data_IF_423108588384
#
_entry.id   IF_423108588384
#
_cell.length_a   1.000
_cell.length_b   1.000
_cell.length_c   1.000
_cell.angle_alpha   90.00
_cell.angle_beta   90.00
_cell.angle_gamma   90.00
#
_symmetry.space_group_name_H-M   'P 1'
#
loop_
_entity.id
_entity.type
_entity.pdbx_description
1 polymer ?
#
# COMPACT_ATOMS: atom_id res chain seq x y z
N UNK A 1 2.64 -14.32 -48.44
CA UNK A 1 1.62 -13.65 -47.15
C UNK A 1 2.63 -13.53 -45.95
N UNK A 2 2.03 -11.74 -45.62
CA UNK A 2 2.63 -10.98 -44.31
C UNK A 2 1.86 -11.81 -42.96
N UNK A 3 2.69 -12.23 -42.38
CA UNK A 3 2.41 -12.84 -40.93
C UNK A 3 1.55 -11.22 -40.13
N UNK A 4 0.58 -11.27 -40.27
CA UNK A 4 0.16 -9.89 -39.48
C UNK A 4 0.81 -10.45 -37.98
N UNK A 5 1.34 -9.43 -37.00
CA UNK A 5 1.82 -9.60 -35.93
C UNK A 5 0.79 -9.76 -35.03
N UNK A 6 0.92 -10.12 -34.06
CA UNK A 6 0.03 -10.34 -32.79
C UNK A 6 -0.47 -8.75 -32.39
N UNK A 7 -1.97 -8.86 -32.97
CA UNK A 7 -2.75 -7.55 -32.44
C UNK A 7 -2.46 -7.28 -31.40
N UNK A 8 -2.18 -5.68 -31.02
CA UNK A 8 -1.82 -5.15 -29.86
C UNK A 8 -3.02 -5.18 -28.87
N UNK A 9 -3.46 -5.87 -27.82
CA UNK A 9 -4.45 -5.86 -27.36
C UNK A 9 -5.11 -4.63 -26.72
N UNK A 10 -6.32 -4.42 -26.54
CA UNK A 10 -7.11 -3.25 -25.69
C UNK A 10 -7.37 -3.57 -24.18
N UNK A 11 -6.82 -2.30 -23.65
CA UNK A 11 -7.44 -2.31 -22.14
C UNK A 11 -8.66 -2.26 -21.81
N UNK A 12 -8.93 -3.23 -21.46
CA UNK A 12 -10.93 -2.68 -20.74
C UNK A 12 -11.16 -2.46 -19.84
N UNK A 13 -11.45 -1.54 -19.50
CA UNK A 13 -11.96 -0.66 -18.16
C UNK A 13 -13.22 -1.27 -17.55
N UNK A 14 -12.94 -2.00 -16.07
CA UNK A 14 -14.23 -2.63 -15.48
C UNK A 14 -14.70 -2.42 -14.23
N UNK A 15 -15.77 -2.32 -14.01
CA UNK A 15 -16.28 -1.96 -12.72
C UNK A 15 -15.51 -2.87 -11.61
N UNK A 16 -15.62 -2.65 -10.69
CA UNK A 16 -15.27 -3.04 -9.76
C UNK A 16 -15.97 -4.59 -8.99
N UNK A 17 -17.11 -4.31 -9.23
CA UNK A 17 -18.03 -5.93 -9.47
C UNK A 17 -18.19 -6.56 -10.35
N UNK A 18 -17.69 -6.14 -11.32
CA UNK A 18 -17.13 -7.09 -12.61
C UNK A 18 -15.32 -7.58 -12.60
N UNK A 19 -14.49 -7.05 -11.61
CA UNK A 19 -13.10 -7.50 -11.64
C UNK A 19 -12.66 -8.76 -11.39
N UNK A 20 -13.34 -9.31 -10.80
CA UNK A 20 -13.01 -11.04 -10.39
C UNK A 20 -13.55 -11.72 -11.74
N UNK A 21 -14.49 -11.37 -11.82
CA UNK A 21 -14.67 -12.53 -13.88
C UNK A 21 -13.84 -11.73 -14.36
N UNK A 22 -13.78 -10.62 -15.02
CA UNK A 22 -13.05 -10.03 -15.73
C UNK A 22 -11.32 -10.47 -15.13
N UNK A 23 -10.99 -10.65 -14.56
CA UNK A 23 -9.83 -10.92 -14.08
C UNK A 23 -9.42 -12.81 -13.95
N UNK A 24 -9.84 -13.25 -14.07
CA UNK A 24 -9.75 -14.81 -14.43
C UNK A 24 -10.12 -14.41 -15.77
N UNK A 25 -10.83 -14.24 -16.51
CA UNK A 25 -10.55 -14.04 -18.02
C UNK A 25 -9.99 -13.42 -18.62
N UNK A 26 -8.74 -12.74 -17.96
CA UNK A 26 -7.73 -12.15 -18.40
C UNK A 26 -6.39 -12.83 -18.14
N UNK A 27 -6.59 -13.42 -16.84
CA UNK A 27 -5.52 -14.89 -16.81
C UNK A 27 -5.38 -15.68 -17.15
N UNK A 28 -6.32 -16.12 -18.10
CA UNK A 28 -7.12 -17.33 -19.27
C UNK A 28 -6.63 -16.83 -20.54
N UNK A 29 -5.99 -15.71 -20.95
CA UNK A 29 -5.15 -15.50 -21.77
C UNK A 29 -6.59 -14.12 -22.55
N UNK A 30 -7.39 -13.95 -21.76
CA UNK A 30 -8.15 -12.70 -22.38
C UNK A 30 -7.62 -11.06 -22.61
N UNK A 31 -8.37 -10.23 -22.66
CA UNK A 31 -7.38 -8.40 -23.10
C UNK A 31 -7.21 -8.73 -21.18
N UNK A 32 -6.46 -7.59 -21.44
CA UNK A 32 -5.64 -7.08 -20.10
C UNK A 32 -6.82 -6.08 -19.47
N UNK A 33 -6.94 -5.95 -18.09
CA UNK A 33 -8.12 -5.07 -17.71
C UNK A 33 -7.32 -4.19 -16.84
N UNK A 34 -8.34 -3.20 -16.26
CA UNK A 34 -8.21 -2.01 -15.46
C UNK A 34 -8.97 -1.85 -14.73
N UNK A 35 -9.17 -2.45 -13.49
CA UNK A 35 -10.66 -1.61 -12.34
C UNK A 35 -10.12 -0.55 -12.33
N UNK A 36 -11.30 0.25 -12.34
CA UNK A 36 -11.88 1.52 -11.85
C UNK A 36 -12.34 1.76 -10.33
N UNK A 37 -11.96 3.30 -10.16
CA UNK A 37 -12.50 3.20 -8.91
C UNK A 37 -14.36 3.72 -9.14
N UNK A 38 -14.85 3.51 -7.89
CA UNK A 38 -16.54 3.68 -8.24
C UNK A 38 -16.45 5.21 -7.80
N UNK A 39 -15.67 6.15 -7.08
CA UNK A 39 -15.76 7.36 -7.36
C UNK A 39 -15.65 7.84 -8.61
N UNK A 40 -16.63 9.35 -9.01
CA UNK A 40 -16.33 9.89 -10.25
C UNK A 40 -14.98 10.78 -10.57
N UNK A 41 -14.64 11.17 -9.55
CA UNK A 41 -13.31 11.77 -9.71
C UNK A 41 -12.35 10.97 -9.74
N UNK A 42 -12.26 10.38 -8.73
CA UNK A 42 -11.04 9.03 -9.20
C UNK A 42 -11.12 8.31 -10.26
N UNK A 43 -11.93 7.83 -10.95
CA UNK A 43 -12.45 7.22 -12.15
C UNK A 43 -12.12 8.15 -13.21
N UNK A 44 -12.56 9.15 -13.37
CA UNK A 44 -12.12 10.37 -14.26
C UNK A 44 -10.75 10.61 -14.22
N UNK A 45 -9.83 10.46 -13.36
CA UNK A 45 -8.47 10.59 -13.50
C UNK A 45 -7.51 9.07 -13.21
N UNK A 46 -8.25 8.12 -13.47
CA UNK A 46 -7.81 6.88 -13.40
C UNK A 46 -7.85 6.44 -14.60
N UNK A 47 -9.15 6.86 -15.71
CA UNK A 47 -9.66 6.82 -17.24
C UNK A 47 -7.98 8.01 -17.92
N UNK A 48 -8.13 9.05 -17.40
CA UNK A 48 -7.22 9.41 -18.24
C UNK A 48 -5.81 9.30 -17.95
N UNK A 49 -5.56 8.43 -16.88
CA UNK A 49 -4.51 8.07 -16.60
C UNK A 49 -3.84 6.31 -17.28
N UNK A 50 -4.69 5.87 -17.07
CA UNK A 50 -4.89 4.22 -18.03
C UNK A 50 -5.21 4.45 -19.69
N UNK A 51 -5.81 5.60 -20.31
CA UNK A 51 -5.97 5.85 -21.62
C UNK A 51 -6.23 4.66 -22.32
N UNK A 52 -7.55 4.17 -21.80
CA UNK A 52 -7.57 2.67 -22.49
C UNK A 52 -7.92 2.44 -23.78
N UNK A 53 -8.53 3.65 -24.42
CA UNK A 53 -8.42 3.44 -26.30
C UNK A 53 -7.08 3.30 -27.04
N UNK A 54 -5.62 3.62 -25.95
CA UNK A 54 -4.46 3.37 -26.57
C UNK A 54 -4.15 1.38 -26.64
N UNK A 55 -3.35 1.05 -27.44
CA UNK A 55 -3.56 -0.26 -26.77
C UNK A 55 -1.99 -0.37 -25.98
N UNK A 56 -2.41 -1.89 -25.29
CA UNK A 56 -1.42 -2.28 -24.30
C UNK A 56 -0.03 -2.61 -25.15
N UNK A 57 0.96 -2.34 -25.25
CA UNK A 57 2.29 -3.35 -25.99
C UNK A 57 2.99 -4.38 -25.60
N UNK A 58 2.64 -4.62 -24.14
CA UNK A 58 3.30 -5.67 -23.13
C UNK A 58 1.99 -6.97 -23.66
N UNK A 59 2.91 -7.98 -24.40
CA UNK A 59 2.37 -8.87 -25.47
C UNK A 59 1.26 -9.75 -24.29
N UNK A 60 2.20 -9.90 -22.85
CA UNK A 60 1.69 -10.84 -21.95
C UNK A 60 1.07 -10.04 -20.66
N UNK A 61 0.54 -8.90 -20.81
CA UNK A 61 -0.18 -7.59 -20.08
C UNK A 61 -1.55 -8.58 -19.73
N UNK A 62 -1.36 -8.17 -18.05
CA UNK A 62 -3.26 -9.21 -17.68
C UNK A 62 -3.86 -7.96 -16.73
N UNK A 63 -3.23 -6.82 -16.01
CA UNK A 63 -3.73 -5.87 -15.51
C UNK A 63 -2.70 -4.28 -15.76
N UNK A 64 -3.82 -3.72 -15.54
CA UNK A 64 -2.73 -2.08 -15.14
C UNK A 64 -3.72 -1.48 -13.97
N UNK A 65 -2.52 -1.20 -13.20
CA UNK A 65 -2.97 -0.78 -11.92
C UNK A 65 -2.28 0.11 -11.36
N UNK A 66 -3.42 1.56 -10.64
CA UNK A 66 -2.91 2.58 -10.60
C UNK A 66 -2.25 2.38 -9.52
N UNK A 67 -1.10 3.56 -9.11
CA UNK A 67 -0.01 3.93 -8.05
C UNK A 67 -0.54 5.30 -7.64
N UNK A 68 -0.48 5.54 -6.23
CA UNK A 68 -0.91 6.57 -5.73
C UNK A 68 -0.19 7.46 -5.44
N UNK A 69 1.22 7.53 -6.54
CA UNK A 69 2.50 8.34 -6.53
C UNK A 69 2.92 9.20 -5.62
N UNK A 70 3.62 8.80 -4.42
CA UNK A 70 4.00 9.74 -3.61
C UNK A 70 4.77 10.83 -4.00
N UNK A 71 5.34 11.23 -5.17
CA UNK A 71 5.99 12.43 -5.29
C UNK A 71 5.51 12.25 -6.77
N UNK A 72 4.43 12.70 -7.16
CA UNK A 72 4.08 13.21 -8.18
C UNK A 72 2.60 12.63 -8.89
N UNK A 73 2.27 12.67 -10.48
CA UNK A 73 1.38 11.67 -10.69
C UNK A 73 1.19 10.80 -10.35
N UNK A 74 -0.24 10.12 -10.42
CA UNK A 74 -0.85 8.40 -10.32
C UNK A 74 0.09 8.19 -11.78
N UNK A 75 0.73 6.77 -11.90
CA UNK A 75 1.16 6.04 -13.14
C UNK A 75 0.74 5.10 -13.35
N UNK A 76 0.16 4.03 -14.09
CA UNK A 76 -0.12 2.97 -14.23
C UNK A 76 0.81 1.73 -14.37
N UNK A 77 1.03 1.02 -13.64
CA UNK A 77 1.68 -0.29 -13.12
C UNK A 77 1.54 -1.63 -14.30
N UNK A 78 1.93 -1.94 -15.22
CA UNK A 78 1.12 -3.09 -16.24
C UNK A 78 2.22 -4.36 -15.65
N UNK A 79 1.30 -5.14 -14.90
CA UNK A 79 1.33 -6.51 -14.75
C UNK A 79 0.76 -7.62 -15.73
N UNK A 80 2.13 -8.36 -15.92
CA UNK A 80 1.98 -9.76 -17.04
C UNK A 80 0.92 -10.90 -16.29
N UNK A 81 0.95 -11.87 -16.82
CA UNK A 81 0.22 -12.84 -16.67
C UNK A 81 1.03 -13.80 -15.49
N UNK A 82 2.19 -13.98 -16.19
CA UNK A 82 3.15 -14.49 -15.20
C UNK A 82 3.68 -14.15 -13.89
N UNK A 83 4.41 -12.73 -13.96
CA UNK A 83 3.93 -12.10 -13.04
C UNK A 83 3.38 -12.03 -11.90
N UNK A 84 1.98 -12.30 -12.39
CA UNK A 84 0.94 -12.14 -11.29
C UNK A 84 0.31 -14.10 -10.93
N UNK A 85 1.00 -14.77 -11.87
CA UNK A 85 1.20 -16.39 -11.21
C UNK A 85 2.24 -16.47 -10.09
N UNK A 86 2.96 -15.98 -10.56
CA UNK A 86 4.29 -16.10 -10.12
C UNK A 86 4.04 -15.49 -8.19
N UNK A 87 3.59 -14.57 -8.23
CA UNK A 87 3.12 -13.84 -6.74
C UNK A 87 2.34 -14.83 -6.19
N UNK A 88 1.20 -14.84 -6.53
CA UNK A 88 0.33 -16.50 -5.69
C UNK A 88 0.76 -17.16 -5.57
N UNK A 89 1.30 -17.89 -6.37
CA UNK A 89 1.99 -19.11 -6.43
C UNK A 89 3.18 -19.02 -4.66
N UNK A 90 4.00 -18.27 -5.04
CA UNK A 90 4.82 -18.38 -3.73
C UNK A 90 4.30 -17.34 -2.33
N UNK A 91 3.24 -16.51 -2.56
CA UNK A 91 1.78 -16.55 -0.93
C UNK A 91 1.65 -17.66 -0.91
N UNK A 92 0.60 -18.82 -1.59
CA UNK A 92 0.25 -19.40 -1.81
C UNK A 92 1.36 -20.78 -0.59
N UNK A 93 2.69 -20.97 -1.07
CA UNK A 93 3.55 -21.63 -0.57
C UNK A 93 4.01 -21.45 0.65
N UNK A 94 3.98 -19.76 0.78
CA UNK A 94 4.59 -19.35 2.40
C UNK A 94 3.45 -19.42 3.03
N UNK A 95 1.92 -19.48 2.84
CA UNK A 95 0.84 -19.42 3.86
C UNK A 95 0.59 -20.89 3.93
N UNK A 96 1.02 -22.13 3.02
CA UNK A 96 0.95 -23.13 3.15
C UNK A 96 -0.50 -23.39 2.24
N UNK A 97 -0.92 -23.34 1.04
CA UNK A 97 -1.55 -23.43 0.30
C UNK A 97 -2.54 -22.08 -0.02
N UNK A 98 -3.29 -23.12 -1.37
CA UNK A 98 -4.45 -21.78 -1.28
C UNK A 98 -5.55 -22.27 0.01
N UNK A 99 -6.39 -20.96 -0.16
CA UNK A 99 -7.78 -21.00 0.72
C UNK A 99 -8.64 -19.55 -0.15
N UNK A 100 -9.85 -19.87 0.62
CA UNK A 100 -10.50 -18.47 0.66
C UNK A 100 -10.33 -17.85 1.03
N UNK A 101 -10.81 -16.37 0.57
CA UNK A 101 -10.29 -15.22 0.81
C UNK A 101 -11.29 -14.18 1.06
N UNK A 102 -10.95 -13.14 2.38
CA UNK A 102 -11.93 -12.38 2.42
C UNK A 102 -11.86 -11.29 2.26
N UNK A 103 -12.05 -10.62 0.74
CA UNK A 103 -11.97 -9.39 0.25
C UNK A 103 -12.75 -7.80 0.96
N UNK A 104 -11.41 -7.28 2.01
CA UNK A 104 -11.81 -6.31 2.78
C UNK A 104 -11.34 -4.79 1.85
N UNK A 105 -10.24 -5.05 1.12
CA UNK A 105 -9.45 -3.94 0.22
C UNK A 105 -10.33 -3.74 -1.31
N UNK A 106 -10.22 -2.57 -1.81
CA UNK A 106 -10.95 -2.13 -3.28
C UNK A 106 -9.92 -3.00 -4.42
N UNK A 107 -10.50 -3.71 -5.62
CA UNK A 107 -10.05 -4.40 -6.00
C UNK A 107 -9.03 -3.54 -7.27
N UNK A 108 -9.31 -2.25 -7.84
CA UNK A 108 -8.65 -1.29 -8.43
C UNK A 108 -7.11 -0.94 -7.40
N UNK A 109 -6.89 -1.41 -6.60
CA UNK A 109 -5.68 -1.46 -6.10
C UNK A 109 -4.66 -2.33 -5.67
N UNK A 110 -3.89 -2.54 -5.86
CA UNK A 110 -3.05 -4.09 -6.02
C UNK A 110 -2.89 -5.20 -5.04
N UNK A 111 -3.46 -4.74 -3.90
CA UNK A 111 -3.67 -5.26 -2.70
C UNK A 111 -5.38 -6.11 -2.54
N UNK A 112 -6.31 -5.53 -3.07
CA UNK A 112 -7.24 -6.16 -3.29
C UNK A 112 -7.53 -6.65 -4.57
N UNK A 113 -7.02 -6.37 -5.77
CA UNK A 113 -6.54 -7.44 -7.05
C UNK A 113 -6.14 -8.61 -6.93
N UNK A 114 -4.78 -8.86 -6.02
CA UNK A 114 -4.04 -9.79 -5.54
C UNK A 114 -4.75 -10.50 -5.03
N UNK A 115 -5.90 -9.94 -4.23
CA UNK A 115 -6.71 -10.88 -3.42
C UNK A 115 -7.85 -11.87 -4.39
N UNK A 116 -8.10 -11.60 -5.57
CA UNK A 116 -9.01 -11.69 -6.42
C UNK A 116 -8.12 -12.97 -7.36
N UNK A 117 -7.23 -12.44 -7.82
CA UNK A 117 -5.71 -13.26 -8.46
C UNK A 117 -5.83 -14.31 -7.60
N UNK A 118 -5.59 -14.80 -6.32
CA UNK A 118 -5.00 -15.91 -5.49
C UNK A 118 -6.24 -16.46 -5.30
N UNK A 119 -7.22 -16.23 -4.92
CA UNK A 119 -8.40 -17.12 -5.51
C UNK A 119 -8.88 -17.40 -6.72
N UNK A 120 -8.78 -16.93 -7.83
CA UNK A 120 -9.19 -17.46 -8.79
C UNK A 120 -8.24 -18.51 -9.42
N UNK A 121 -6.94 -18.38 -9.23
CA UNK A 121 -5.55 -19.16 -9.45
C UNK A 121 -5.44 -20.45 -8.65
N UNK A 122 -6.11 -20.54 -7.13
CA UNK A 122 -6.02 -21.13 -6.61
C UNK A 122 -7.67 -22.09 -6.51
N UNK A 123 -8.61 -21.57 -7.36
CA UNK A 123 -9.73 -22.47 -7.85
C UNK A 123 -10.49 -22.40 -5.97
N UNK A 124 -10.55 -21.10 -5.46
CA UNK A 124 -11.03 -20.91 -4.46
C UNK A 124 -11.61 -19.68 -4.63
N UNK A 125 -12.10 -19.21 -3.31
CA UNK A 125 -13.72 -17.91 -3.71
C UNK A 125 -13.11 -17.01 -2.56
N UNK A 126 -12.97 -15.72 -3.60
CA UNK A 126 -12.73 -14.33 -2.80
C UNK A 126 -14.52 -13.84 -2.37
N UNK A 127 -14.62 -13.83 -1.09
CA UNK A 127 -15.83 -13.09 -0.57
C UNK A 127 -15.63 -11.37 -0.03
N UNK A 128 -16.22 -10.76 -0.34
CA UNK A 128 -16.48 -9.32 -0.23
C UNK A 128 -16.69 -9.20 1.03
N UNK A 129 -16.02 -7.80 1.53
CA UNK A 129 -16.72 -7.63 2.98
C UNK A 129 -16.39 -6.29 3.36
N UNK A 130 -17.11 -5.55 3.89
CA UNK A 130 -16.95 -3.74 4.34
C UNK A 130 -16.21 -3.46 4.85
N UNK A 131 -15.60 -2.05 4.32
CA UNK A 131 -14.18 -1.77 4.87
C UNK A 131 -13.99 -1.78 6.15
N UNK A 132 -15.10 -1.15 6.98
CA UNK A 132 -14.48 -1.67 9.00
C UNK A 132 -15.37 -2.84 8.95
N UNK A 133 -14.66 -4.11 8.40
CA UNK A 133 -15.28 -5.19 8.62
C UNK A 133 -16.29 -5.82 9.52
N UNK A 134 -17.37 -5.01 9.71
CA UNK A 134 -18.85 -5.55 10.40
C UNK A 134 -19.27 -6.88 10.09
N UNK A 135 -19.41 -7.08 8.68
CA UNK A 135 -20.20 -8.51 8.36
C UNK A 135 -19.00 -9.57 8.39
N UNK A 136 -17.75 -9.59 8.64
CA UNK A 136 -16.47 -10.62 8.73
C UNK A 136 -17.11 -12.06 9.43
N UNK A 137 -17.79 -11.60 10.81
CA UNK A 137 -18.51 -12.94 11.45
C UNK A 137 -19.05 -13.69 10.39
N UNK A 138 -20.27 -13.36 9.38
CA UNK A 138 -20.77 -14.00 8.72
C UNK A 138 -20.11 -14.11 7.34
N UNK A 139 -19.16 -13.86 6.75
CA UNK A 139 -18.41 -14.02 5.78
C UNK A 139 -17.22 -15.34 6.38
N UNK A 140 -16.53 -15.14 7.22
CA UNK A 140 -15.91 -16.18 8.09
C UNK A 140 -16.87 -17.67 8.30
N UNK A 141 -18.10 -17.48 8.20
CA UNK A 141 -19.04 -18.64 8.64
C UNK A 141 -18.97 -19.14 7.20
N UNK A 142 -19.12 -18.53 6.08
CA UNK A 142 -19.00 -19.89 4.32
C UNK A 142 -17.93 -19.46 3.81
N UNK A 143 -16.62 -18.94 4.49
CA UNK A 143 -15.62 -19.05 3.84
C UNK A 143 -14.79 -20.93 4.42
N UNK A 144 -14.03 -21.87 3.80
CA UNK A 144 -13.47 -22.49 4.18
C UNK A 144 -12.51 -22.76 5.21
N UNK A 145 -12.21 -23.83 5.98
CA UNK A 145 -11.08 -23.41 6.73
C UNK A 145 -9.94 -23.03 6.80
N UNK A 146 -9.59 -23.13 5.94
CA UNK A 146 -7.87 -22.39 5.16
C UNK A 146 -8.89 -21.35 4.20
N UNK A 147 -8.60 -20.01 5.30
CA UNK A 147 -9.35 -18.89 4.87
C UNK A 147 -8.21 -17.59 5.17
N UNK A 148 -8.31 -16.81 4.18
CA UNK A 148 -7.04 -15.71 4.39
C UNK A 148 -7.82 -13.99 4.43
N UNK A 149 -7.27 -13.05 4.67
CA UNK A 149 -7.62 -11.74 4.51
C UNK A 149 -6.56 -10.81 4.40
N UNK A 150 -6.68 -9.62 3.61
CA UNK A 150 -5.60 -8.75 3.56
C UNK A 150 -6.03 -7.33 4.24
N UNK A 151 -5.27 -6.48 4.62
CA UNK A 151 -5.68 -5.71 5.90
C UNK A 151 -4.69 -4.89 5.35
N UNK A 152 -4.86 -3.46 5.35
CA UNK A 152 -4.28 -2.37 6.17
C UNK A 152 -4.08 -2.44 7.72
N UNK A 153 -2.65 -1.60 8.01
CA UNK A 153 -2.68 -1.35 9.73
C UNK A 153 -3.70 -0.81 10.44
N UNK A 154 -4.04 0.42 9.90
CA UNK A 154 -5.44 0.88 10.48
C UNK A 154 -6.88 0.24 10.43
N UNK A 155 -7.22 -0.64 9.48
CA UNK A 155 -7.99 -1.67 9.51
C UNK A 155 -7.81 -2.96 10.83
N UNK A 156 -6.66 -3.43 10.85
CA UNK A 156 -6.61 -4.36 11.80
C UNK A 156 -6.43 -3.34 13.34
N UNK A 157 -5.74 -2.20 13.50
CA UNK A 157 -5.98 -1.48 14.93
C UNK A 157 -7.49 -1.18 14.94
N UNK A 158 -8.46 -0.72 13.82
CA UNK A 158 -10.02 -0.95 14.50
C UNK A 158 -10.56 -1.70 14.89
N UNK A 159 -10.46 -3.18 13.96
CA UNK A 159 -10.53 -4.24 14.54
C UNK A 159 -10.71 -4.62 15.42
N UNK A 160 -9.37 -4.30 16.35
CA UNK A 160 -8.75 -4.91 17.51
C UNK A 160 -9.78 -3.94 19.03
N UNK A 161 -10.52 -3.33 18.35
CA UNK A 161 -11.41 -2.41 19.46
C UNK A 161 -13.09 -2.95 19.63
N UNK A 162 -12.83 -4.34 18.69
CA UNK A 162 -14.52 -5.11 18.50
C UNK A 162 -14.40 -6.52 18.31
N UNK A 163 -14.57 -6.90 19.90
CA UNK A 163 -14.72 -8.60 20.26
C UNK A 163 -15.23 -9.59 19.21
N UNK A 164 -16.28 -8.66 18.26
CA UNK A 164 -17.08 -9.68 17.43
C UNK A 164 -15.54 -10.21 15.97
N UNK A 165 -15.46 -8.55 15.74
CA UNK A 165 -14.61 -8.72 14.95
C UNK A 165 -12.78 -9.46 15.17
N UNK A 166 -12.41 -9.49 16.21
CA UNK A 166 -11.63 -10.17 16.92
C UNK A 166 -11.76 -11.33 16.88
N UNK A 167 -12.38 -12.21 17.36
CA UNK A 167 -13.37 -13.81 17.47
C UNK A 167 -13.12 -14.14 15.53
N UNK A 168 -13.73 -13.20 14.65
CA UNK A 168 -13.81 -14.12 12.95
C UNK A 168 -12.12 -13.60 13.16
N UNK A 169 -11.64 -12.24 13.28
CA UNK A 169 -10.39 -12.57 12.49
C UNK A 169 -8.66 -13.52 13.08
N UNK A 170 -9.31 -14.48 14.19
CA UNK A 170 -8.25 -15.07 14.90
C UNK A 170 -8.93 -16.69 14.60
N UNK A 171 -10.19 -16.85 13.35
CA UNK A 171 -10.39 -18.00 12.56
C UNK A 171 -10.02 -18.36 11.42
N UNK A 172 -8.96 -17.21 10.75
CA UNK A 172 -8.33 -17.22 9.82
C UNK A 172 -7.29 -17.40 10.02
N UNK A 173 -6.47 -18.38 8.93
CA UNK A 173 -5.16 -18.97 8.93
C UNK A 173 -4.01 -18.44 8.86
N UNK A 174 -4.28 -16.44 8.52
CA UNK A 174 -3.74 -15.90 8.01
C UNK A 174 -4.31 -14.36 8.09
N UNK A 175 -4.26 -13.43 8.52
CA UNK A 175 -4.52 -11.62 7.91
C UNK A 175 -2.94 -11.64 7.75
N UNK A 176 -3.05 -11.10 6.34
CA UNK A 176 -2.12 -10.46 6.00
C UNK A 176 -2.20 -8.88 6.13
N UNK A 177 -0.99 -8.00 6.63
CA UNK A 177 -0.66 -6.84 6.96
C UNK A 177 0.04 -5.98 6.42
N UNK A 178 -0.51 -4.94 5.72
CA UNK A 178 0.62 -4.30 4.60
C UNK A 178 0.00 -3.32 3.99
N UNK A 179 0.76 -2.54 2.78
CA UNK A 179 0.48 -0.84 3.00
C UNK A 179 0.85 0.44 3.32
N UNK A 180 1.40 0.03 4.58
CA UNK A 180 1.62 0.83 5.50
C UNK A 180 2.76 0.46 6.74
N UNK A 181 3.50 1.34 7.32
CA UNK A 181 4.01 0.59 8.18
C UNK A 181 2.85 0.22 9.54
N UNK A 182 3.67 -1.16 9.86
CA UNK A 182 2.63 -1.71 11.26
C UNK A 182 3.87 -1.51 12.24
N UNK A 183 3.36 -1.04 13.33
CA UNK A 183 4.40 -1.28 14.34
C UNK A 183 3.88 -2.74 15.24
N UNK A 184 5.27 -3.24 15.63
CA UNK A 184 5.54 -3.88 17.14
C UNK A 184 4.59 -4.63 17.73
N UNK A 185 4.13 -3.20 18.60
CA UNK A 185 2.97 -3.09 19.50
C UNK A 185 1.66 -4.10 18.81
N UNK A 186 1.56 -2.91 17.36
CA UNK A 186 0.05 -3.51 16.36
C UNK A 186 -0.28 -5.12 16.46
N UNK A 187 0.85 -5.45 16.17
CA UNK A 187 1.53 -6.76 15.74
C UNK A 187 1.23 -7.73 16.99
N UNK A 188 1.79 -7.45 18.16
CA UNK A 188 1.89 -7.73 19.40
C UNK A 188 0.54 -7.88 20.21
N UNK A 189 -0.39 -6.97 20.08
CA UNK A 189 -1.25 -7.07 20.48
C UNK A 189 -2.37 -7.98 19.60
N UNK A 190 -2.70 -7.96 18.37
CA UNK A 190 -3.23 -8.85 17.40
C UNK A 190 -2.70 -10.95 18.08
N UNK A 191 -1.89 -10.69 18.02
CA UNK A 191 -1.34 -11.72 18.09
C UNK A 191 -1.84 -12.30 19.70
N UNK A 192 -1.94 -11.44 20.81
CA UNK A 192 -2.02 -11.95 21.83
C UNK A 192 -3.84 -11.78 21.92
N UNK A 193 -4.30 -11.24 21.07
CA UNK A 193 -6.07 -11.97 20.33
C UNK A 193 -5.93 -13.01 19.95
N UNK A 194 -5.08 -13.72 19.63
CA UNK A 194 -5.38 -14.99 18.94
C UNK A 194 -4.90 -14.85 17.39
N UNK A 195 -4.91 -13.46 16.80
CA UNK A 195 -4.89 -13.37 15.45
C UNK A 195 -3.52 -13.23 15.09
N UNK A 196 -3.38 -14.47 13.83
CA UNK A 196 -2.21 -14.95 13.06
C UNK A 196 -1.89 -13.60 11.85
N UNK A 197 -1.02 -12.88 12.09
CA UNK A 197 -0.68 -11.63 11.40
C UNK A 197 0.46 -12.08 10.91
N UNK A 198 0.73 -11.64 9.39
CA UNK A 198 1.38 -12.07 8.60
C UNK A 198 1.61 -10.01 8.04
N UNK A 199 3.20 -9.90 8.49
CA UNK A 199 3.41 -8.75 7.98
C UNK A 199 4.12 -8.92 6.70
N UNK A 200 3.65 -7.83 5.63
CA UNK A 200 4.20 -7.88 4.28
C UNK A 200 4.91 -6.61 3.72
N UNK A 201 5.72 -6.72 2.59
CA UNK A 201 5.96 -5.72 2.69
C UNK A 201 6.07 -5.66 0.84
N UNK A 202 5.96 -4.45 0.12
CA UNK A 202 5.54 -4.49 -1.71
C UNK A 202 4.73 -3.59 -2.14
N UNK A 203 4.34 -3.52 -3.13
CA UNK A 203 3.77 -2.71 -4.52
C UNK A 203 3.52 -3.24 -5.38
N UNK A 204 2.81 -2.01 -6.32
CA UNK A 204 1.93 -2.76 -7.43
C UNK A 204 3.23 -2.92 -8.59
N UNK A 205 4.31 -2.16 -7.98
CA UNK A 205 5.38 -2.79 -9.29
C UNK A 205 5.95 -4.44 -9.14
N UNK A 206 6.02 -4.47 -7.40
CA UNK A 206 5.98 -6.38 -7.29
C UNK A 206 4.54 -7.29 -7.30
N UNK A 207 3.38 -6.93 -7.84
CA UNK A 207 2.63 -8.01 -8.19
C UNK A 207 1.84 -7.60 -6.27
N UNK A 208 1.63 -7.07 -5.56
CA UNK A 208 1.59 -6.75 -4.27
C UNK A 208 2.87 -7.10 -3.02
N UNK A 209 2.56 -7.78 -2.04
CA UNK A 209 3.34 -8.39 -1.40
C UNK A 209 4.67 -9.27 -1.78
N UNK A 210 5.66 -9.20 -1.50
CA UNK A 210 6.86 -9.68 -1.81
C UNK A 210 7.71 -10.45 -0.94
N UNK A 211 7.76 -9.43 0.33
CA UNK A 211 8.48 -9.88 1.54
C UNK A 211 7.13 -9.84 2.36
N UNK A 212 7.62 -11.05 3.58
CA UNK A 212 6.68 -11.64 4.29
C UNK A 212 7.18 -11.82 5.92
N UNK A 213 6.67 -11.26 7.12
CA UNK A 213 7.68 -11.52 7.91
C UNK A 213 9.19 -10.67 7.91
N UNK A 214 9.93 -9.83 6.94
CA UNK A 214 11.25 -9.57 6.66
C UNK A 214 11.87 -10.59 5.94
N UNK A 215 11.52 -11.86 5.11
CA UNK A 215 11.87 -12.91 4.68
C UNK A 215 11.14 -12.87 3.37
N UNK A 216 12.17 -12.49 2.33
CA UNK A 216 11.77 -12.79 1.01
C UNK A 216 10.57 -13.64 0.54
N UNK A 217 9.90 -13.74 -0.61
CA UNK A 217 9.43 -14.91 -1.01
C UNK A 217 10.34 -16.20 -2.31
N UNK A 218 9.77 -16.93 -2.21
CA UNK A 218 10.18 -17.93 -2.91
C UNK A 218 10.73 -17.31 -4.30
N UNK A 219 11.62 -16.87 -4.95
CA UNK A 219 11.95 -16.36 -6.66
C UNK A 219 12.24 -15.02 -6.29
N UNK A 220 12.35 -14.52 -4.89
CA UNK A 220 12.09 -12.91 -4.65
C UNK A 220 13.73 -12.69 -4.31
N UNK A 221 14.78 -11.65 -4.66
CA UNK A 221 15.56 -11.30 -4.22
C UNK A 221 15.75 -10.20 -4.03
N UNK A 222 16.06 -9.77 -2.70
CA UNK A 222 16.46 -8.24 -2.21
C UNK A 222 17.99 -7.86 -2.03
N UNK A 223 18.51 -6.82 -2.53
CA UNK A 223 19.59 -6.47 -2.43
C UNK A 223 19.77 -5.13 -1.77
N UNK A 224 20.45 -4.41 -1.23
CA UNK A 224 20.53 -2.72 -0.70
C UNK A 224 21.24 -2.39 -1.38
N UNK A 225 20.98 -1.13 -1.92
CA UNK A 225 22.32 -0.51 -2.36
C UNK A 225 23.00 0.94 -1.23
N UNK A 226 24.17 1.43 -1.34
CA UNK A 226 24.86 1.82 -0.49
C UNK A 226 24.36 2.58 0.31
N UNK A 227 23.05 3.21 -0.16
CA UNK A 227 22.38 5.07 0.28
C UNK A 227 21.22 4.01 0.80
N UNK A 228 20.83 2.42 1.35
CA UNK A 228 20.35 2.09 1.72
C UNK A 228 18.45 1.66 1.05
N UNK A 229 19.04 1.67 -0.05
CA UNK A 229 17.78 1.83 -1.17
C UNK A 229 17.75 0.53 -1.39
N UNK A 230 16.60 -0.27 -0.77
CA UNK A 230 15.92 -1.20 -1.71
C UNK A 230 15.70 -1.67 -3.31
N UNK A 231 16.22 -2.99 -3.62
CA UNK A 231 16.29 -3.24 -5.05
C UNK A 231 16.38 -4.46 -5.17
N UNK A 232 14.86 -5.02 -6.18
CA UNK A 232 14.12 -6.25 -6.07
C UNK A 232 14.78 -6.62 -7.51
N UNK A 233 14.84 -7.99 -7.51
CA UNK A 233 14.88 -8.87 -8.34
C UNK A 233 14.22 -9.97 -8.29
N UNK A 234 12.94 -10.37 -9.46
CA UNK A 234 11.86 -11.53 -9.33
C UNK A 234 11.34 -11.31 -10.44
N UNK A 235 11.02 -12.35 -10.66
CA UNK A 235 9.76 -12.87 -11.78
C UNK A 235 8.21 -12.29 -11.31
N UNK A 236 8.32 -11.48 -10.12
CA UNK A 236 7.22 -11.19 -9.93
C UNK A 236 6.20 -9.40 -10.22
N UNK A 237 7.85 -8.73 -11.17
CA UNK A 237 8.07 -7.74 -11.11
C UNK A 237 6.94 -7.24 -12.39
N UNK A 238 6.66 -6.18 -12.83
CA UNK A 238 6.05 -5.41 -13.25
C UNK A 238 6.82 -5.41 -14.86
N UNK A 239 5.92 -5.31 -15.83
CA UNK A 239 6.32 -5.24 -17.01
C UNK A 239 6.75 -3.65 -17.47
N UNK A 240 6.38 -2.59 -17.11
CA UNK A 240 7.05 -1.27 -16.97
C UNK A 240 5.43 -0.38 -16.89
N UNK A 241 5.85 0.90 -16.83
CA UNK A 241 4.49 1.89 -16.06
C UNK A 241 4.08 1.94 -17.18
N UNK A 242 2.55 2.07 -17.87
CA UNK A 242 1.52 2.37 -18.60
C UNK A 242 1.71 4.01 -19.42
N UNK A 243 2.24 3.72 -20.58
CA UNK A 243 2.65 5.19 -21.87
C UNK A 243 3.95 6.31 -21.29
N UNK A 244 4.74 5.07 -20.46
CA UNK A 244 5.44 5.87 -19.70
C UNK A 244 7.23 4.99 -19.95
N UNK A 245 7.69 4.65 -20.96
CA UNK A 245 8.79 4.01 -21.05
C UNK A 245 10.09 4.87 -19.96
N UNK A 246 10.29 5.96 -20.79
CA UNK A 246 11.10 6.84 -19.07
C UNK A 246 11.53 6.85 -18.07
N UNK A 247 10.02 6.35 -17.33
CA UNK A 247 10.01 5.85 -16.19
C UNK A 247 10.14 4.26 -16.26
N UNK A 248 9.83 3.82 -16.75
CA UNK A 248 10.52 2.15 -16.90
C UNK A 248 11.31 2.22 -16.69
N UNK A 249 12.51 2.96 -17.60
CA UNK A 249 14.10 2.40 -17.82
C UNK A 249 14.75 3.09 -16.81
N UNK A 250 14.44 3.72 -16.10
CA UNK A 250 15.02 4.77 -14.44
C UNK A 250 14.27 3.78 -13.41
N UNK A 251 13.59 3.39 -13.47
CA UNK A 251 13.29 2.29 -12.00
C UNK A 251 13.38 0.52 -12.25
N UNK A 252 14.06 0.43 -13.30
CA UNK A 252 14.33 -0.83 -13.75
C UNK A 252 15.64 -0.66 -14.84
N UNK A 253 17.16 -1.19 -13.36
CA UNK A 253 18.18 -0.81 -13.91
C UNK A 253 18.60 -2.31 -13.85
N UNK A 254 19.34 -3.02 -14.68
CA UNK A 254 20.37 -4.02 -14.45
C UNK A 254 19.48 -5.28 -14.02
N UNK A 255 18.06 -4.89 -14.95
CA UNK A 255 17.20 -6.40 -13.79
C UNK A 255 16.55 -6.17 -12.52
N UNK A 256 16.90 -5.02 -11.70
CA UNK A 256 16.99 -4.67 -11.02
C UNK A 256 15.22 -3.66 -10.31
N UNK A 257 14.42 -3.84 -9.94
CA UNK A 257 13.53 -2.58 -9.66
C UNK A 257 14.26 -1.98 -8.69
N UNK A 258 14.52 -0.44 -8.66
CA UNK A 258 14.70 0.55 -7.78
C UNK A 258 13.96 0.83 -7.14
N UNK A 259 13.13 0.21 -5.94
CA UNK A 259 12.58 1.01 -5.20
C UNK A 259 12.75 2.59 -4.69
N UNK A 260 11.49 3.36 -4.28
CA UNK A 260 11.76 4.27 -3.29
C UNK A 260 11.52 3.85 -1.83
N UNK A 261 11.82 2.63 -1.20
CA UNK A 261 12.00 2.46 -0.36
C UNK A 261 13.41 2.26 0.26
N UNK A 262 13.69 2.68 1.72
CA UNK A 262 15.33 2.42 2.46
C UNK A 262 14.85 1.10 3.34
N UNK A 263 15.56 0.02 3.38
CA UNK A 263 15.97 -0.70 4.60
C UNK A 263 17.32 -0.93 4.89
N UNK A 264 17.20 -2.26 5.72
CA UNK A 264 18.88 -3.09 6.03
C UNK A 264 18.04 -3.95 6.41
N UNK A 265 19.44 -5.14 6.51
CA UNK A 265 19.06 -6.34 7.25
C UNK A 265 19.38 -6.82 8.46
N UNK A 266 18.46 -6.76 9.22
CA UNK A 266 18.66 -7.82 11.31
C UNK A 266 18.42 -8.79 10.94
N UNK A 267 19.34 -9.46 11.51
CA UNK A 267 19.16 -11.52 12.08
C UNK A 267 18.38 -12.03 10.45
N UNK A 268 18.66 -11.73 9.25
CA UNK A 268 18.37 -11.93 8.17
C UNK A 268 16.84 -11.95 7.75
N UNK A 269 16.19 -10.71 8.40
CA UNK A 269 14.96 -10.02 8.00
C UNK A 269 15.23 -8.80 7.16
N UNK A 270 14.56 -8.79 6.01
CA UNK A 270 14.46 -6.85 5.35
C UNK A 270 13.54 -5.83 6.63
N UNK A 271 14.36 -5.29 7.66
CA UNK A 271 13.67 -4.02 7.98
C UNK A 271 13.67 -3.21 7.48
N UNK A 272 12.39 -2.55 6.54
CA UNK A 272 11.90 -1.54 6.36
C UNK A 272 12.23 -0.44 7.01
N UNK A 273 12.72 0.68 6.57
CA UNK A 273 13.13 2.13 7.44
C UNK A 273 11.63 3.33 6.76
N UNK A 274 11.22 3.00 5.62
CA UNK A 274 11.14 4.30 4.80
C UNK A 274 11.31 4.46 3.58
N UNK A 275 10.44 5.38 3.15
CA UNK A 275 10.92 6.31 1.73
C UNK A 275 11.95 6.62 1.74
N UNK A 276 12.69 6.88 0.62
CA UNK A 276 13.73 8.12 0.43
C UNK A 276 13.57 9.24 0.46
N UNK A 277 12.31 9.37 -0.48
CA UNK A 277 11.64 10.95 -0.33
C UNK A 277 10.66 11.48 1.23
N UNK A 278 10.78 10.20 2.10
CA UNK A 278 10.42 10.70 3.64
C UNK A 278 11.51 11.19 4.34
N UNK A 279 12.97 11.15 4.08
CA UNK A 279 13.99 11.25 4.47
C UNK A 279 14.44 13.23 4.53
N UNK A 280 14.06 13.58 5.76
CA UNK A 280 13.93 15.35 5.09
C UNK A 280 15.33 15.87 6.00
N UNK A 281 16.05 17.05 5.85
CA UNK A 281 16.63 17.40 6.62
C UNK A 281 16.00 18.83 7.39
N UNK A 282 15.90 18.65 8.32
CA UNK A 282 15.42 19.96 9.42
C UNK A 282 16.62 20.30 10.40
N UNK A 283 16.62 21.48 10.25
CA UNK A 283 17.48 21.82 11.24
C UNK A 283 18.76 21.60 10.77
N UNK A 284 19.61 21.38 9.70
CA UNK A 284 20.71 20.24 9.67
C UNK A 284 20.85 18.69 9.76
N UNK A 285 20.03 18.50 10.68
CA UNK A 285 19.76 16.78 10.76
C UNK A 285 19.20 16.16 10.04
N UNK A 286 19.39 14.36 9.73
CA UNK A 286 18.65 14.03 8.68
C UNK A 286 17.37 13.44 9.86
N UNK A 287 16.48 13.53 9.18
CA UNK A 287 15.49 13.13 10.05
C UNK A 287 14.40 11.93 9.25
N UNK A 288 14.11 10.55 9.69
CA UNK A 288 13.16 9.73 8.84
C UNK A 288 11.58 10.57 9.47
N UNK A 289 10.85 10.62 8.20
CA UNK A 289 9.44 11.00 8.84
C UNK A 289 8.73 9.85 9.21
N UNK A 290 9.48 8.63 8.91
CA UNK A 290 8.44 7.24 9.09
C UNK A 290 8.48 7.17 10.77
N UNK A 291 9.32 7.61 11.70
CA UNK A 291 10.07 7.22 12.77
C UNK A 291 8.76 8.37 13.56
N UNK A 292 8.74 9.60 13.04
CA UNK A 292 7.84 10.91 13.53
C UNK A 292 6.49 10.14 12.97
N UNK A 293 6.24 9.52 12.15
CA UNK A 293 4.64 8.94 11.94
C UNK A 293 4.45 7.91 12.95
N UNK A 294 5.29 7.18 12.99
CA UNK A 294 4.89 6.27 14.02
C UNK A 294 4.70 7.10 15.87
N UNK A 295 5.36 7.63 15.92
CA UNK A 295 5.54 8.18 16.86
C UNK A 295 3.93 9.23 17.36
N UNK A 296 3.37 9.75 16.11
CA UNK A 296 2.01 10.67 15.87
C UNK A 296 1.08 9.44 16.01
N UNK A 297 1.13 8.37 15.30
CA UNK A 297 0.30 7.28 15.66
C UNK A 297 0.31 6.84 17.03
N UNK A 298 1.22 6.82 17.56
CA UNK A 298 1.10 6.63 19.08
C UNK A 298 0.15 7.66 20.15
N UNK A 299 0.73 8.88 19.44
CA UNK A 299 0.17 9.99 19.89
C UNK A 299 -1.64 9.68 19.79
N UNK A 300 -1.85 9.48 18.86
CA UNK A 300 -3.43 9.62 18.22
C UNK A 300 -4.51 8.56 18.84
N UNK A 301 -3.72 7.11 18.47
CA UNK A 301 -4.45 6.16 19.07
C UNK A 301 -4.67 6.40 20.67
N UNK A 302 -4.11 6.69 21.35
CA UNK A 302 -4.64 7.77 23.01
C UNK A 302 -6.20 8.17 22.61
N UNK A 303 -6.69 8.61 22.40
CA UNK A 303 -7.91 9.48 21.74
C UNK A 303 -8.48 8.85 20.80
N UNK A 304 -8.25 7.46 19.75
CA UNK A 304 -8.97 6.99 19.22
C UNK A 304 -9.00 7.65 18.04
N UNK A 305 -8.06 8.27 17.56
CA UNK A 305 -8.05 9.64 16.60
C UNK A 305 -6.63 8.82 15.34
N UNK A 306 -6.82 9.94 14.48
CA UNK A 306 -5.61 9.40 13.53
C UNK A 306 -4.60 11.00 13.02
N UNK A 307 -3.18 10.66 12.47
CA UNK A 307 -2.46 11.64 12.10
C UNK A 307 -1.14 10.71 11.46
N UNK A 308 -0.59 12.08 10.59
CA UNK A 308 0.34 11.70 9.74
C UNK A 308 1.24 13.36 10.27
N UNK A 309 2.51 13.00 9.43
CA UNK A 309 3.06 13.58 9.16
C UNK A 309 3.63 14.26 7.63
N UNK A 310 3.93 15.10 7.44
CA UNK A 310 4.82 15.65 6.06
C UNK A 310 5.98 16.79 6.38
N UNK A 311 6.90 16.73 5.33
CA UNK A 311 8.11 17.55 5.64
C UNK A 311 7.66 18.53 4.58
N UNK A 312 7.52 20.04 4.61
CA UNK A 312 7.60 20.97 4.03
C UNK A 312 8.64 21.87 3.59
N UNK A 313 8.57 22.62 2.81
CA UNK A 313 9.81 23.82 2.50
C UNK A 313 10.02 24.68 3.58
N UNK A 314 10.81 25.78 4.21
CA UNK A 314 10.76 26.18 5.16
C UNK A 314 12.26 26.91 5.27
N UNK A 315 12.20 28.05 5.22
CA UNK A 315 13.27 29.08 5.65
C UNK A 315 14.47 28.98 6.51
N UNK A 316 13.56 28.45 7.72
CA UNK A 316 14.88 28.65 9.08
C UNK A 316 15.07 27.28 8.94
N UNK A 317 14.22 25.95 8.85
CA UNK A 317 14.33 24.58 8.77
C UNK A 317 15.23 24.01 7.57
N UNK A 318 14.99 24.82 6.34
CA UNK A 318 15.11 23.69 5.25
C UNK A 318 14.18 23.03 4.48
N UNK A 319 13.67 22.01 5.60
CA UNK A 319 12.25 21.41 5.52
C UNK A 319 11.68 21.15 7.44
N UNK A 320 10.68 21.78 7.14
CA UNK A 320 9.78 22.04 8.51
C UNK A 320 8.87 20.23 8.96
N UNK A 321 9.05 19.91 9.94
CA UNK A 321 7.94 18.74 10.22
C UNK A 321 6.56 19.19 10.31
N UNK A 322 5.87 19.14 9.81
CA UNK A 322 4.46 19.16 10.05
C UNK A 322 3.43 18.16 10.77
N UNK A 323 2.97 17.67 11.94
CA UNK A 323 1.63 16.94 11.64
C UNK A 323 0.37 17.20 11.57
N UNK A 324 -0.34 16.45 11.38
CA UNK A 324 -1.67 16.96 10.77
C UNK A 324 -2.88 15.29 11.14
N UNK A 325 -3.64 15.60 12.27
CA UNK A 325 -4.54 15.23 13.01
C UNK A 325 -5.51 15.41 13.04
N UNK A 326 -6.70 14.51 12.98
CA UNK A 326 -7.81 14.63 13.60
C UNK A 326 -7.97 14.23 15.74
N UNK A 327 -7.49 14.46 16.29
CA UNK A 327 -6.65 14.30 17.51
C UNK A 327 -7.12 15.48 18.60
N UNK A 328 -8.20 15.82 19.61
CA UNK A 328 -8.05 17.16 19.84
C UNK A 328 -6.82 17.73 21.08
N UNK A 329 -6.39 16.92 21.12
CA UNK A 329 -4.65 17.43 21.82
C UNK A 329 -3.84 18.03 21.15
N UNK A 330 -2.77 18.50 21.98
CA UNK A 330 -2.06 20.06 21.65
C UNK A 330 -0.68 19.27 21.21
N UNK A 331 -0.17 20.32 20.56
CA UNK A 331 1.60 20.06 19.91
C UNK A 331 2.00 19.73 21.21
N UNK A 332 2.29 20.36 22.22
CA UNK A 332 3.13 20.34 23.74
C UNK A 332 3.00 18.73 23.59
N UNK A 333 1.86 18.11 24.12
CA UNK A 333 1.52 16.79 24.15
C UNK A 333 2.16 15.98 23.32
N UNK A 334 1.77 16.42 21.74
CA UNK A 334 2.78 15.45 20.81
C UNK A 334 4.32 15.61 21.03
N UNK A 335 4.50 16.75 21.05
CA UNK A 335 6.25 16.59 21.07
C UNK A 335 6.83 15.84 22.80
N UNK A 336 5.58 16.24 23.51
CA UNK A 336 6.36 15.21 25.36
C UNK A 336 6.36 13.44 24.80
N UNK A 337 5.46 12.95 23.41
CA UNK A 337 5.15 11.86 23.10
C UNK A 337 6.56 11.15 22.21
N UNK A 338 6.68 12.27 21.07
CA UNK A 338 8.02 12.38 19.95
C UNK A 338 9.11 12.06 20.54
N UNK A 339 9.40 13.02 22.10
CA UNK A 339 10.37 13.09 23.03
C UNK A 339 10.75 11.68 23.56
N UNK A 340 10.16 10.47 23.98
CA UNK A 340 10.06 9.26 24.43
C UNK A 340 10.81 8.70 23.57
N UNK A 341 11.51 8.74 22.28
CA UNK A 341 11.81 7.72 21.36
C UNK A 341 12.89 8.48 20.16
N UNK A 342 12.47 9.91 20.10
CA UNK A 342 12.76 10.66 18.96
C UNK A 342 14.16 11.81 19.65
N UNK A 343 15.51 12.20 18.93
CA UNK A 343 16.08 13.68 19.08
C UNK A 343 14.75 14.61 19.26
N UNK A 344 15.35 15.93 19.66
CA UNK A 344 14.53 16.97 19.80
C UNK A 344 14.50 17.60 18.07
N UNK A 345 15.45 17.35 17.56
CA UNK A 345 15.25 17.97 15.91
C UNK A 345 14.40 17.12 15.08
N UNK A 346 13.40 16.16 15.33
CA UNK A 346 12.95 15.72 15.09
C UNK A 346 11.36 15.78 15.20
N UNK A 347 11.16 16.52 16.32
CA UNK A 347 9.91 17.04 16.66
C UNK A 347 9.19 17.50 15.61
N UNK A 348 8.25 17.15 15.80
CA UNK A 348 7.37 18.39 14.65
C UNK A 348 6.97 19.82 15.37
N UNK A 349 7.00 20.96 14.15
CA UNK A 349 7.01 22.10 14.86
C UNK A 349 5.78 22.75 15.08
N UNK A 350 4.96 22.27 13.95
CA UNK A 350 3.29 22.60 14.19
C UNK A 350 2.37 21.38 13.78
N UNK A 351 1.28 21.61 14.79
CA UNK A 351 0.32 20.72 14.38
C UNK A 351 -0.94 21.03 13.80
N UNK A 352 -1.66 20.68 13.03
CA UNK A 352 -2.92 21.19 11.94
C UNK A 352 -3.96 20.02 12.83
N UNK A 353 -5.08 20.66 12.75
CA UNK A 353 -6.27 19.95 13.43
C UNK A 353 -7.20 20.02 12.66
N UNK A 354 -7.90 19.17 11.84
CA UNK A 354 -8.94 18.40 10.79
C UNK A 354 -10.00 17.73 11.78
N UNK A 355 -11.11 18.13 10.94
CA UNK A 355 -12.27 17.30 11.65
C UNK A 355 -11.97 16.07 11.09
N UNK A 356 -11.29 15.47 10.15
CA UNK A 356 -11.00 14.38 9.59
C UNK A 356 -10.31 14.11 8.53
N UNK A 357 -9.13 13.48 9.28
CA UNK A 357 -7.93 13.12 8.61
C UNK A 357 -8.18 12.49 6.58
N UNK A 358 -7.91 13.38 5.60
CA UNK A 358 -8.04 13.19 4.70
C UNK A 358 -7.46 11.18 4.34
N UNK A 359 -7.83 10.77 3.35
CA UNK A 359 -7.49 9.27 3.60
C UNK A 359 -8.23 8.84 2.10
N UNK A 360 -7.21 7.97 1.70
CA UNK A 360 -7.62 7.25 0.07
C UNK A 360 -8.30 6.32 0.48
N UNK A 361 -9.23 5.35 -0.39
CA UNK A 361 -9.64 4.31 -0.08
C UNK A 361 -9.67 3.38 0.14
N UNK A 362 -7.71 2.89 0.07
CA UNK A 362 -7.48 2.00 0.85
C UNK A 362 -6.91 1.85 2.32
N UNK A 363 -7.55 3.13 2.61
CA UNK A 363 -7.35 3.84 4.29
C UNK A 363 -6.20 4.26 5.14
N UNK A 364 -5.31 4.68 3.44
CA UNK A 364 -3.89 5.39 3.93
C UNK A 364 -4.37 7.13 3.88
N UNK A 365 -3.06 7.51 5.06
CA UNK A 365 -4.13 8.90 4.36
C UNK A 365 -3.36 10.04 2.77
N UNK A 366 -4.43 10.65 2.54
CA UNK A 366 -4.17 11.18 1.44
C UNK A 366 -2.95 12.69 1.25
N UNK A 367 -1.79 11.84 1.34
CA UNK A 367 -0.86 12.92 1.41
C UNK A 367 -0.75 14.10 0.40
N UNK A 368 -1.12 13.81 -0.49
CA UNK A 368 -1.66 15.15 -1.24
C UNK A 368 -2.87 16.03 -1.28
N UNK A 369 -4.06 15.52 -0.80
CA UNK A 369 -4.74 16.33 -0.24
C UNK A 369 -4.27 17.23 1.31
N UNK A 370 -3.61 16.64 2.07
CA UNK A 370 -3.02 16.80 3.55
C UNK A 370 -2.26 17.93 2.77
N UNK A 371 -1.08 17.90 1.64
CA UNK A 371 0.35 18.76 1.21
C UNK A 371 -0.84 19.92 1.12
N UNK A 372 -1.80 19.91 0.78
CA UNK A 372 -2.91 21.09 0.04
C UNK A 372 -3.17 21.70 0.97
N UNK A 373 -3.83 21.21 1.71
CA UNK A 373 -4.40 21.93 3.09
C UNK A 373 -3.49 22.52 4.27
N UNK A 374 -2.48 21.90 4.56
CA UNK A 374 -0.82 22.47 4.72
C UNK A 374 -0.38 23.91 4.39
N UNK A 375 -0.45 23.48 3.03
CA UNK A 375 -0.14 24.79 2.38
C UNK A 375 -0.95 26.05 2.71
N UNK A 376 -2.55 25.81 2.09
CA UNK A 376 -3.51 26.77 2.50
C UNK A 376 -3.48 27.86 3.68
N UNK A 377 -3.49 26.56 4.70
CA UNK A 377 -3.40 27.46 5.98
C UNK A 377 -2.48 28.01 6.38
N UNK A 378 -1.29 27.75 5.64
CA UNK A 378 0.40 28.56 6.30
C UNK A 378 -0.17 30.00 5.29
N UNK A 379 -0.15 29.94 4.26
CA UNK A 379 -0.81 30.90 3.46
C UNK A 379 -1.72 31.80 4.02
N UNK A 380 -2.25 31.48 4.26
CA UNK A 380 -3.33 32.18 4.82
C UNK A 380 -2.85 33.22 6.37
N UNK A 381 -2.28 32.37 6.95
CA UNK A 381 -1.58 32.94 8.09
C UNK A 381 -0.15 33.59 8.16
N UNK A 382 0.17 33.73 6.76
CA UNK A 382 1.10 34.62 6.28
C UNK A 382 0.53 35.82 5.54
N UNK A 383 -0.61 35.66 4.81
CA UNK A 383 -1.74 36.95 4.98
C UNK A 383 -2.05 37.99 6.03
N UNK A 384 -2.36 37.20 7.32
CA UNK A 384 -2.71 37.72 8.14
C UNK A 384 -1.80 38.33 9.40
N UNK A 385 -0.65 38.29 9.34
CA UNK A 385 0.45 38.35 10.14
C UNK A 385 1.48 39.55 10.05
#
# INVERSE_FOLDING_TARGET
MSAAGPGLASLRAVDPSEAAAALAESLSGGPPIATLPADPIERARAIAMFQPDQPVVQADAAVVVATSGSTGAPKGVVLSRAAIRASVEATHTRLGGAGDWALALPSYYVAGLMVLARASLGGTRAVPVHSDLRNLQEVAGILSERRYISLVPAQLDRALRHGGVIAALASFSAVLVGGGLTSDNLVKRAASAGIRVVTTYGMSETCGGCVYDGEPLQGVAVDLADDGRILIRSSTLFTGYRLRPDLTAEAVVDGRFRTQDRGYWDAGRLMVLGRMDDLVITGGHKVELADVELAVQRWTARHGARGTVLGVPDLVWGTMIIAVSDSPGSLADLQAVVRESLPAYAMPRELIHLDQLPSLANGKPDRRAIRSIIMNVRAERQATG
#
